data_IF_099917936551
#
_entry.id   IF_099917936551
#
_cell.length_a   1.000
_cell.length_b   1.000
_cell.length_c   1.000
_cell.angle_alpha   90.00
_cell.angle_beta   90.00
_cell.angle_gamma   90.00
#
_symmetry.space_group_name_H-M   'P 1'
#
loop_
_entity.id
_entity.type
_entity.pdbx_description
1 polymer ?
#
# COMPACT_ATOMS: atom_id res chain seq x y z
N UNK A 1 12.13 -6.95 9.36
CA UNK A 1 11.88 -5.32 8.96
C UNK A 1 10.99 -5.52 8.17
N UNK A 2 9.72 -4.25 8.65
CA UNK A 2 8.33 -4.32 7.40
C UNK A 2 8.89 -3.44 6.35
N UNK A 3 9.39 -4.14 5.11
CA UNK A 3 9.53 -3.22 4.01
C UNK A 3 8.82 -3.25 3.01
N UNK A 4 8.79 -2.47 1.99
CA UNK A 4 7.35 -2.12 1.14
C UNK A 4 7.94 -1.76 0.24
N UNK A 5 7.84 -2.50 -0.83
CA UNK A 5 8.28 -2.35 -2.21
C UNK A 5 7.17 -3.26 -2.77
N UNK A 6 6.98 -2.69 -4.22
CA UNK A 6 5.72 -3.27 -5.28
C UNK A 6 4.70 -2.88 -5.54
N UNK A 7 3.60 -3.71 -6.03
CA UNK A 7 2.55 -2.72 -6.40
C UNK A 7 1.29 -2.87 -4.78
N UNK A 8 0.47 -2.21 -4.70
CA UNK A 8 -0.20 -2.34 -3.56
C UNK A 8 -1.32 -1.99 -4.86
N UNK A 9 -2.90 -2.51 -3.70
CA UNK A 9 -4.31 -2.30 -4.27
C UNK A 9 -5.03 -1.54 -2.70
N UNK A 10 -5.67 -1.02 -2.98
CA UNK A 10 -6.75 -0.18 -2.17
C UNK A 10 -8.27 -0.83 -2.06
N UNK A 11 -8.20 -1.68 -1.06
CA UNK A 11 -9.84 -2.43 -0.71
C UNK A 11 -10.09 -1.95 0.74
N UNK A 12 -11.57 -1.87 0.57
CA UNK A 12 -12.39 -1.37 1.67
C UNK A 12 -12.73 -2.81 2.01
N UNK A 13 -12.30 -3.42 3.33
CA UNK A 13 -12.97 -4.27 4.26
C UNK A 13 -14.59 -4.26 4.76
N UNK A 14 -15.08 -5.16 4.28
CA UNK A 14 -14.76 -6.58 4.43
C UNK A 14 -14.85 -6.99 2.83
N UNK A 15 -16.33 -6.25 2.24
CA UNK A 15 -16.62 -6.50 0.75
C UNK A 15 -16.63 -5.68 -0.31
N UNK A 16 -15.95 -5.03 -0.06
CA UNK A 16 -15.09 -3.37 -1.09
C UNK A 16 -14.56 -4.18 -1.72
N UNK A 17 -14.90 -3.90 -3.10
CA UNK A 17 -13.76 -3.77 -4.20
C UNK A 17 -12.51 -3.00 -4.14
N UNK A 18 -11.78 -3.73 -5.18
CA UNK A 18 -10.33 -2.37 -5.36
C UNK A 18 -10.92 -0.79 -5.67
N UNK A 19 -10.34 0.25 -4.91
CA UNK A 19 -10.66 1.36 -5.09
C UNK A 19 -9.56 2.13 -5.71
N UNK A 20 -8.19 2.36 -5.68
CA UNK A 20 -7.04 1.93 -6.02
C UNK A 20 -5.86 1.08 -6.27
N UNK A 21 -5.07 1.46 -7.18
CA UNK A 21 -3.64 0.95 -7.28
C UNK A 21 -2.22 2.00 -6.91
N UNK A 22 -1.28 1.38 -6.93
CA UNK A 22 -0.29 1.97 -6.51
C UNK A 22 1.10 1.30 -6.82
N UNK A 23 2.11 2.28 -6.63
CA UNK A 23 3.68 1.11 -6.79
C UNK A 23 4.32 2.00 -5.40
N UNK A 24 4.66 0.74 -4.65
CA UNK A 24 5.58 1.30 -3.47
C UNK A 24 6.92 1.13 -3.62
N UNK A 25 7.87 1.82 -3.37
CA UNK A 25 9.30 1.95 -3.39
C UNK A 25 9.90 2.38 -1.73
N UNK A 26 10.60 1.76 -1.20
CA UNK A 26 11.22 1.99 -0.10
C UNK A 26 12.51 2.58 0.02
N UNK A 27 12.39 3.98 0.39
CA UNK A 27 13.76 4.71 0.48
C UNK A 27 14.31 4.70 1.73
N UNK A 28 13.84 3.99 2.79
CA UNK A 28 14.90 4.06 3.88
C UNK A 28 13.85 4.66 5.12
N UNK A 29 13.94 5.86 4.74
CA UNK A 29 13.28 7.27 5.93
C UNK A 29 11.80 7.35 5.42
N UNK A 30 11.86 7.27 3.94
CA UNK A 30 9.74 7.44 3.06
C UNK A 30 9.75 5.97 2.58
N UNK A 31 8.45 6.06 2.74
CA UNK A 31 8.33 5.42 1.23
C UNK A 31 7.48 6.71 0.06
N UNK A 32 7.89 6.29 -0.91
CA UNK A 32 7.84 6.72 -2.37
C UNK A 32 6.42 5.88 -2.58
N UNK A 33 5.49 6.48 -3.22
CA UNK A 33 4.50 5.96 -3.98
C UNK A 33 3.72 6.96 -4.84
N UNK A 34 3.00 5.94 -6.15
CA UNK A 34 2.29 5.88 -6.83
C UNK A 34 0.74 5.73 -6.45
N UNK A 35 -0.35 7.07 -6.83
CA UNK A 35 -1.92 6.34 -6.22
C UNK A 35 -2.76 6.83 -7.55
N UNK A 36 -3.07 5.94 -8.31
CA UNK A 36 -4.13 5.59 -9.15
C UNK A 36 -5.49 5.17 -8.58
N UNK A 37 -6.52 6.16 -9.11
CA UNK A 37 -7.72 5.77 -8.69
C UNK A 37 -8.86 4.89 -9.53
N UNK A 38 -9.30 3.80 -9.67
CA UNK A 38 -10.19 3.23 -10.21
C UNK A 38 -11.61 4.14 -10.78
N UNK A 39 -11.82 4.40 -12.03
CA UNK A 39 -11.43 3.47 -13.49
C UNK A 39 -9.87 4.03 -14.39
N UNK A 40 -9.41 4.72 -13.80
CA UNK A 40 -8.10 5.18 -14.01
C UNK A 40 -8.63 6.14 -15.17
N UNK A 41 -9.39 6.81 -14.77
CA UNK A 41 -9.59 8.27 -15.74
C UNK A 41 -8.41 9.12 -15.60
N UNK A 42 -8.20 9.95 -16.68
CA UNK A 42 -6.91 10.88 -16.83
C UNK A 42 -5.63 10.33 -16.63
N UNK A 43 -4.81 8.94 -16.89
CA UNK A 43 -4.17 8.38 -16.03
C UNK A 43 -3.21 8.25 -17.82
N UNK A 44 -3.90 9.88 -18.68
CA UNK A 44 -2.76 9.30 -20.19
C UNK A 44 -1.51 10.22 -19.86
N UNK A 45 -1.07 10.73 -18.23
CA UNK A 45 0.14 10.93 -17.83
C UNK A 45 0.97 10.63 -16.93
N UNK A 46 2.13 10.32 -16.78
CA UNK A 46 3.00 9.80 -15.52
C UNK A 46 2.07 10.04 -14.37
N UNK A 47 2.25 8.93 -13.31
CA UNK A 47 1.66 9.04 -12.18
C UNK A 47 2.76 9.96 -11.38
N UNK A 48 2.16 11.25 -11.04
CA UNK A 48 3.05 11.79 -9.53
C UNK A 48 3.37 11.13 -8.71
N UNK A 49 4.86 10.97 -8.45
CA UNK A 49 5.48 10.70 -7.11
C UNK A 49 4.93 11.45 -5.70
N UNK A 50 4.48 10.38 -4.84
CA UNK A 50 4.47 11.16 -3.63
C UNK A 50 5.41 10.25 -2.77
N UNK A 51 5.59 11.16 -1.39
CA UNK A 51 6.00 10.25 -0.19
C UNK A 51 5.43 10.57 1.01
N UNK A 52 5.54 9.40 1.70
CA UNK A 52 4.49 9.18 3.46
C UNK A 52 6.61 8.99 4.21
N UNK A 53 6.60 9.95 4.99
CA UNK A 53 7.18 9.71 5.73
C UNK A 53 7.33 8.84 7.08
N UNK A 54 8.36 8.42 6.95
CA UNK A 54 8.07 7.04 7.91
C UNK A 54 8.51 8.20 9.03
N UNK A 55 7.70 7.14 10.56
CA UNK A 55 7.78 7.99 11.49
C UNK A 55 7.88 7.19 13.47
N UNK A 56 7.58 5.77 12.44
CA UNK A 56 7.84 4.48 13.41
C UNK A 56 8.09 3.65 12.05
N UNK A 57 8.99 2.31 12.73
CA UNK A 57 9.32 1.25 11.65
C UNK A 57 9.69 -0.17 13.09
N UNK A 58 8.63 -0.91 12.57
CA UNK A 58 8.62 -2.13 13.63
C UNK A 58 8.50 -3.51 13.06
N UNK A 59 8.60 -4.62 13.42
CA UNK A 59 8.21 -6.05 12.37
C UNK A 59 6.48 -5.86 11.72
N UNK A 60 5.78 -5.19 12.65
CA UNK A 60 4.55 -5.79 12.70
C UNK A 60 3.77 -4.35 12.01
N UNK A 61 4.44 -3.28 12.41
CA UNK A 61 3.87 -1.64 11.60
C UNK A 61 4.64 -1.11 11.14
N UNK A 62 3.75 0.14 10.09
CA UNK A 62 4.85 0.99 9.66
C UNK A 62 3.72 2.08 9.59
N UNK A 63 3.99 3.07 10.84
CA UNK A 63 3.38 4.87 11.20
C UNK A 63 4.12 5.63 10.17
N UNK A 64 3.65 6.65 9.21
CA UNK A 64 3.84 7.19 8.60
C UNK A 64 3.69 8.45 8.13
N UNK A 65 3.57 9.68 7.94
CA UNK A 65 3.15 10.75 7.91
C UNK A 65 3.00 11.15 6.40
N UNK A 66 1.93 11.98 5.70
CA UNK A 66 1.55 12.23 4.50
C UNK A 66 1.76 13.70 4.38
N UNK A 67 2.35 14.34 3.33
CA UNK A 67 2.46 15.90 2.70
C UNK A 67 1.23 16.66 3.94
N UNK A 68 0.35 16.49 4.08
CA UNK A 68 -0.83 16.94 4.63
C UNK A 68 -0.55 17.06 6.46
N UNK A 69 0.59 15.99 6.84
CA UNK A 69 0.19 16.23 8.35
C UNK A 69 -0.45 15.15 9.06
N UNK A 70 -1.09 14.29 8.19
CA UNK A 70 -2.05 13.08 8.41
C UNK A 70 -1.12 11.54 8.62
N UNK A 71 -0.93 11.45 9.52
CA UNK A 71 -0.30 9.76 10.19
C UNK A 71 -1.25 8.77 9.41
N UNK A 72 -0.75 7.92 9.11
CA UNK A 72 -1.24 6.86 8.41
C UNK A 72 -0.25 5.82 9.28
N UNK A 73 -1.02 4.69 10.11
CA UNK A 73 -0.89 3.47 9.97
C UNK A 73 -0.88 2.15 9.44
N UNK A 74 0.20 1.32 8.68
CA UNK A 74 -0.02 0.36 8.01
C UNK A 74 0.33 -0.96 8.89
N UNK A 75 -0.73 -2.12 9.10
CA UNK A 75 0.13 -3.13 9.65
C UNK A 75 0.31 -4.46 8.73
N UNK A 76 1.29 -5.21 9.19
CA UNK A 76 1.50 -6.21 8.62
C UNK A 76 0.34 -6.89 8.45
N UNK A 77 -0.17 -7.93 7.19
CA UNK A 77 -1.06 -8.50 7.29
C UNK A 77 -0.62 -10.36 8.01
N UNK A 78 -1.65 -10.17 8.87
CA UNK A 78 -1.13 -11.77 9.69
C UNK A 78 -0.54 -13.61 8.76
N UNK A 79 0.28 -13.60 9.20
CA UNK A 79 0.53 -14.34 8.23
C UNK A 79 -0.94 -15.68 7.98
N UNK A 80 -1.04 -16.10 7.06
CA UNK A 80 -2.18 -17.48 6.68
C UNK A 80 -4.03 -16.05 6.53
N UNK A 81 -3.63 -14.46 6.33
CA UNK A 81 -4.93 -13.92 6.27
C UNK A 81 -5.32 -13.30 4.71
N UNK A 82 -4.24 -13.96 3.89
CA UNK A 82 -4.45 -14.34 2.12
C UNK A 82 -4.76 -15.58 2.50
N UNK A 83 -5.60 -16.23 2.42
CA UNK A 83 -6.63 -17.56 1.85
C UNK A 83 -6.56 -17.80 0.05
N UNK A 84 -5.70 -18.74 0.13
CA UNK A 84 -5.42 -19.18 -1.01
C UNK A 84 -6.99 -19.45 -1.91
N UNK A 85 -7.79 -19.06 -2.72
CA UNK A 85 -9.31 -19.71 -2.77
C UNK A 85 -9.14 -20.96 -3.10
N UNK A 86 -10.12 -21.39 -2.72
CA UNK A 86 -10.66 -23.00 -2.78
C UNK A 86 -10.19 -23.42 -4.32
N UNK A 87 -9.53 -24.72 -4.07
CA UNK A 87 -9.34 -25.00 -5.72
C UNK A 87 -8.55 -24.24 -6.34
N UNK A 88 -7.25 -23.73 -5.63
CA UNK A 88 -5.74 -23.24 -6.13
C UNK A 88 -4.70 -23.61 -5.35
N UNK A 89 -3.93 -24.21 -6.03
CA UNK A 89 -2.72 -24.30 -5.09
C UNK A 89 -1.71 -23.54 -4.89
N UNK A 90 -0.88 -23.05 -3.92
CA UNK A 90 -0.48 -22.06 -3.06
C UNK A 90 0.78 -21.76 -3.82
N UNK A 91 1.08 -20.57 -4.44
CA UNK A 91 2.35 -20.42 -5.65
C UNK A 91 3.21 -19.48 -4.29
#
# INVERSE_FOLDING_TARGET
MFFADGYYAEVQLPDGGPAAVGIWRDEGDAIAYTHAHMPFEGHERPMRVRHLTIEERTAEKLTTRNYRGVTRTFHRCPANSLKVPAGQDAH
#
